data_IF_072035267359
#
_entry.id   IF_072035267359
#
_cell.length_a   1.000
_cell.length_b   1.000
_cell.length_c   1.000
_cell.angle_alpha   90.00
_cell.angle_beta   90.00
_cell.angle_gamma   90.00
#
_symmetry.space_group_name_H-M   'P 1'
#
loop_
_entity.id
_entity.type
_entity.pdbx_description
1 polymer ?
#
# COMPACT_ATOMS: atom_id res chain seq x y z
N UNK A 1 -13.92 59.86 35.86
CA UNK A 1 -14.00 59.78 34.38
C UNK A 1 -13.22 58.85 33.91
N UNK A 2 -12.98 57.07 34.12
CA UNK A 2 -12.20 56.70 33.33
C UNK A 2 -12.57 55.20 33.60
N UNK A 3 -14.46 54.84 33.64
CA UNK A 3 -14.63 53.50 33.96
C UNK A 3 -15.42 53.20 32.47
N UNK A 4 -15.99 53.81 31.64
CA UNK A 4 -16.90 53.44 30.33
C UNK A 4 -16.36 52.65 29.19
N UNK A 5 -15.01 53.48 29.08
CA UNK A 5 -14.31 52.82 27.76
C UNK A 5 -14.38 51.80 27.88
N UNK A 6 -13.39 50.70 28.90
CA UNK A 6 -13.02 49.08 28.62
C UNK A 6 -14.53 48.31 28.36
N UNK A 7 -15.81 48.84 28.30
CA UNK A 7 -17.09 47.57 28.35
C UNK A 7 -17.26 47.74 27.18
N UNK A 8 -17.10 48.66 25.98
CA UNK A 8 -17.34 48.08 24.46
C UNK A 8 -16.24 47.12 23.95
N UNK A 9 -15.21 47.52 24.39
CA UNK A 9 -13.66 46.59 23.98
C UNK A 9 -13.67 44.87 24.47
N UNK A 10 -14.75 44.91 25.37
CA UNK A 10 -14.59 43.21 25.90
C UNK A 10 -15.78 42.59 24.88
N UNK A 11 -16.68 43.42 24.32
CA UNK A 11 -18.12 43.02 23.77
C UNK A 11 -17.55 42.13 22.86
N UNK A 12 -16.81 42.69 21.69
CA UNK A 12 -15.75 43.04 19.99
C UNK A 12 -15.09 41.75 20.30
N UNK A 13 -14.73 41.18 21.25
CA UNK A 13 -13.73 40.16 21.04
C UNK A 13 -14.54 38.44 21.20
N UNK A 14 -15.69 38.76 21.86
CA UNK A 14 -16.85 37.27 22.16
C UNK A 14 -17.13 36.98 20.47
N UNK A 15 -17.06 37.81 20.10
CA UNK A 15 -18.48 38.09 18.86
C UNK A 15 -17.41 36.90 17.24
N UNK A 16 -16.20 37.15 17.67
CA UNK A 16 -15.14 36.24 17.14
C UNK A 16 -14.54 34.92 16.88
N UNK A 17 -15.46 34.37 17.77
CA UNK A 17 -14.84 33.10 18.19
C UNK A 17 -15.52 31.80 17.75
N UNK A 18 -17.06 32.32 17.45
CA UNK A 18 -17.73 31.33 16.57
C UNK A 18 -17.96 30.39 15.39
N UNK A 19 -16.94 31.06 14.45
CA UNK A 19 -17.08 30.68 13.01
C UNK A 19 -15.88 29.75 12.93
N UNK A 20 -15.04 29.45 13.74
CA UNK A 20 -14.54 27.69 13.94
C UNK A 20 -14.88 26.31 14.17
N UNK A 21 -15.60 26.17 13.76
CA UNK A 21 -16.25 24.71 13.56
C UNK A 21 -16.61 24.32 11.84
N UNK A 22 -15.38 23.69 11.49
CA UNK A 22 -15.76 23.10 9.81
C UNK A 22 -16.62 22.38 10.35
N UNK A 23 -17.50 21.92 9.95
CA UNK A 23 -18.56 20.53 10.02
C UNK A 23 -17.27 19.44 8.98
N UNK A 24 -16.52 18.71 9.32
CA UNK A 24 -16.00 17.94 8.88
C UNK A 24 -17.30 17.12 8.24
N UNK A 25 -17.38 17.51 6.89
CA UNK A 25 -18.48 16.43 6.04
C UNK A 25 -18.06 15.12 5.76
N UNK A 26 -19.05 14.37 6.63
CA UNK A 26 -18.40 13.08 6.35
C UNK A 26 -18.90 12.52 4.61
N UNK A 27 -17.62 13.28 4.40
CA UNK A 27 -17.61 12.67 2.80
C UNK A 27 -17.32 11.25 2.53
N UNK A 28 -18.29 10.39 3.03
CA UNK A 28 -18.34 8.76 2.25
C UNK A 28 -17.30 8.76 1.30
N UNK A 29 -15.85 8.45 1.54
CA UNK A 29 -15.55 7.90 0.16
C UNK A 29 -16.04 7.54 -1.19
N UNK A 30 -15.02 8.17 -2.13
CA UNK A 30 -15.77 7.63 -3.51
C UNK A 30 -15.63 6.07 -3.94
N UNK A 31 -16.55 5.50 -4.50
CA UNK A 31 -16.32 4.23 -5.07
C UNK A 31 -14.61 4.05 -5.49
N UNK A 32 -13.79 2.77 -5.42
CA UNK A 32 -12.33 2.96 -5.88
C UNK A 32 -12.86 2.87 -7.43
N UNK A 33 -13.59 2.91 -8.11
CA UNK A 33 -13.59 3.05 -9.30
C UNK A 33 -13.75 4.47 -10.17
N UNK A 34 -14.43 5.43 -9.21
CA UNK A 34 -14.33 6.58 -9.21
C UNK A 34 -13.43 7.52 -9.26
N UNK A 35 -12.71 7.06 -7.88
CA UNK A 35 -11.32 7.38 -7.21
C UNK A 35 -10.58 7.16 -8.12
N UNK A 36 -10.20 6.03 -8.75
CA UNK A 36 -8.92 5.93 -9.93
C UNK A 36 -9.52 6.60 -11.64
N UNK A 37 -10.74 6.32 -12.09
CA UNK A 37 -11.16 7.37 -13.07
C UNK A 37 -11.05 8.69 -13.25
N UNK A 38 -10.95 9.39 -11.68
CA UNK A 38 -10.96 10.61 -11.64
C UNK A 38 -9.12 11.01 -11.47
N UNK A 39 -8.31 10.03 -11.96
CA UNK A 39 -6.88 10.10 -11.86
C UNK A 39 -6.67 10.90 -13.07
N UNK A 40 -6.42 12.13 -13.31
CA UNK A 40 -6.17 12.70 -14.69
C UNK A 40 -4.67 12.87 -14.96
N UNK A 41 -3.56 13.47 -14.32
CA UNK A 41 -2.44 13.71 -13.98
C UNK A 41 -1.45 12.99 -13.44
N UNK A 42 -0.02 13.09 -14.09
CA UNK A 42 0.92 12.31 -13.33
C UNK A 42 1.26 12.67 -11.93
N UNK A 43 0.68 13.68 -11.15
CA UNK A 43 0.85 14.08 -9.66
C UNK A 43 -0.23 13.39 -9.07
N UNK A 44 -1.77 13.25 -10.09
CA UNK A 44 -2.87 12.75 -8.88
C UNK A 44 -2.56 11.33 -9.06
N UNK A 45 -2.32 10.94 -9.63
CA UNK A 45 -2.15 8.92 -9.94
C UNK A 45 -0.56 9.11 -8.29
N UNK A 46 0.52 9.86 -8.88
CA UNK A 46 1.80 9.39 -7.84
C UNK A 46 0.88 9.78 -6.13
N UNK A 47 -0.07 10.66 -6.06
CA UNK A 47 -0.11 10.89 -4.33
C UNK A 47 -1.61 9.95 -4.20
N UNK A 48 -2.10 9.27 -5.09
CA UNK A 48 -2.88 8.49 -4.93
C UNK A 48 -2.04 6.79 -4.63
N UNK A 49 -1.06 6.34 -5.45
CA UNK A 49 -0.09 5.60 -4.92
C UNK A 49 0.61 5.65 -3.71
N UNK A 50 0.59 7.00 -3.36
CA UNK A 50 1.87 7.40 -2.10
C UNK A 50 0.99 7.06 -1.12
N UNK A 51 -0.47 7.22 -1.13
CA UNK A 51 -1.40 7.01 0.07
C UNK A 51 -1.45 5.69 0.27
N UNK A 52 -1.93 4.65 -0.94
CA UNK A 52 -1.73 3.30 -0.48
C UNK A 52 -0.31 2.67 0.07
N UNK A 53 1.24 3.06 -0.27
CA UNK A 53 2.41 3.16 0.08
C UNK A 53 2.25 2.95 1.98
N UNK A 54 1.31 4.14 2.26
CA UNK A 54 1.71 5.13 3.20
C UNK A 54 0.73 4.24 3.62
N UNK A 55 -0.69 3.71 3.72
CA UNK A 55 -1.35 2.86 4.75
C UNK A 55 -1.06 1.76 4.82
N UNK A 56 -0.58 1.13 3.80
CA UNK A 56 0.52 -0.49 3.67
C UNK A 56 1.30 -0.03 5.13
N UNK A 57 2.24 0.66 4.96
CA UNK A 57 3.61 0.99 6.02
C UNK A 57 2.78 1.00 7.92
N UNK A 58 2.01 2.27 7.18
CA UNK A 58 1.41 2.53 8.62
C UNK A 58 0.99 1.40 9.60
N UNK A 59 -0.08 0.50 9.08
CA UNK A 59 -0.13 -0.51 9.62
C UNK A 59 0.81 -1.60 10.64
N UNK A 60 1.96 -1.60 9.78
CA UNK A 60 2.89 -2.46 10.11
C UNK A 60 3.76 -1.83 10.78
N UNK A 61 4.24 -0.32 10.97
CA UNK A 61 5.32 0.33 11.73
C UNK A 61 4.23 0.10 13.01
N UNK A 62 3.68 -0.04 13.30
CA UNK A 62 2.76 -1.11 14.51
C UNK A 62 3.09 -1.83 14.88
N UNK A 63 4.02 -1.80 16.06
CA UNK A 63 4.32 -2.86 17.06
C UNK A 63 3.91 -4.24 17.13
N UNK A 64 3.67 -5.03 16.14
CA UNK A 64 3.22 -6.27 15.79
C UNK A 64 3.65 -7.26 16.72
N UNK A 65 5.03 -6.76 16.65
CA UNK A 65 6.07 -7.86 17.48
C UNK A 65 5.53 -7.25 19.12
N UNK A 66 5.86 -5.88 19.30
CA UNK A 66 5.60 -5.79 20.55
C UNK A 66 4.13 -5.82 21.29
N UNK A 67 2.74 -6.24 20.69
CA UNK A 67 1.74 -6.71 20.76
C UNK A 67 1.56 -8.20 21.25
N UNK A 68 2.59 -8.74 20.57
CA UNK A 68 3.02 -10.32 20.60
C UNK A 68 3.96 -10.66 22.35
N UNK A 69 4.53 -9.89 22.01
CA UNK A 69 5.13 -9.66 23.49
C UNK A 69 4.73 -9.72 24.58
N UNK A 70 3.83 -8.54 24.73
CA UNK A 70 3.21 -8.20 25.96
C UNK A 70 1.65 -9.00 26.10
N UNK A 71 0.81 -9.52 24.79
CA UNK A 71 -0.31 -10.14 24.71
C UNK A 71 -0.24 -11.75 24.63
N UNK A 72 1.11 -12.31 24.02
CA UNK A 72 0.69 -13.33 23.26
C UNK A 72 0.01 -13.93 22.00
N UNK A 73 0.63 -14.51 21.15
CA UNK A 73 0.65 -14.75 19.91
C UNK A 73 -1.25 -14.68 19.76
N UNK A 74 -1.98 -15.64 20.85
CA UNK A 74 -3.34 -15.99 20.41
C UNK A 74 -4.28 -15.08 20.82
N UNK A 75 -4.01 -13.77 21.59
CA UNK A 75 -4.62 -13.11 22.25
C UNK A 75 -5.04 -12.27 21.52
N UNK A 76 -6.60 -11.65 21.75
CA UNK A 76 -7.70 -10.95 21.37
C UNK A 76 -6.84 -9.99 20.59
N UNK A 77 -6.08 -9.27 21.25
CA UNK A 77 -5.57 -7.76 20.82
C UNK A 77 -4.72 -8.43 19.14
N UNK A 78 -3.86 -9.31 19.38
CA UNK A 78 -3.18 -9.72 17.85
C UNK A 78 -4.11 -10.11 17.05
N UNK A 79 -5.48 -10.49 17.82
CA UNK A 79 -6.37 -10.68 16.87
C UNK A 79 -6.42 -9.67 15.79
N UNK A 80 -7.47 -9.18 16.44
CA UNK A 80 -7.86 -7.71 15.93
C UNK A 80 -6.77 -6.98 15.13
N UNK A 81 -5.68 -7.11 15.59
CA UNK A 81 -4.77 -6.18 14.96
C UNK A 81 -4.31 -7.05 13.69
N UNK A 82 -4.51 -8.06 13.48
CA UNK A 82 -3.72 -8.86 12.17
C UNK A 82 -5.02 -8.82 11.49
N UNK A 83 -5.98 -8.58 11.72
CA UNK A 83 -7.71 -8.35 10.86
C UNK A 83 -7.84 -6.77 10.67
N UNK A 84 -7.43 -6.15 11.42
CA UNK A 84 -7.52 -4.53 10.77
C UNK A 84 -6.33 -4.90 9.66
N UNK A 85 -5.20 -5.58 9.96
CA UNK A 85 -3.85 -5.45 8.69
C UNK A 85 -4.75 -6.46 7.32
N UNK A 86 -5.33 -7.44 7.46
CA UNK A 86 -5.49 -8.03 6.44
C UNK A 86 -6.93 -7.38 5.78
N UNK A 87 -7.59 -6.55 6.52
CA UNK A 87 -8.62 -5.39 6.11
C UNK A 87 -8.13 -4.22 5.25
N UNK A 88 -6.90 -3.92 5.69
CA UNK A 88 -6.22 -3.22 4.84
C UNK A 88 -5.29 -3.62 3.98
N UNK A 89 -5.06 -4.49 3.91
CA UNK A 89 -3.86 -5.41 2.53
C UNK A 89 -5.48 -5.75 1.20
N UNK A 90 -6.56 -6.20 2.02
CA UNK A 90 -7.15 -6.30 1.19
C UNK A 90 -8.03 -5.03 0.25
N UNK A 91 -8.53 -4.24 0.79
CA UNK A 91 -8.51 -2.63 0.28
C UNK A 91 -7.32 -2.26 -0.44
N UNK A 92 -6.20 -1.89 -0.36
CA UNK A 92 -4.62 -1.73 -0.68
C UNK A 92 -5.21 -2.20 -2.40
N UNK A 93 -4.96 -4.06 -2.40
CA UNK A 93 -4.99 -4.78 -3.08
C UNK A 93 -6.13 -4.53 -4.65
N UNK A 94 -6.96 -4.26 -3.87
CA UNK A 94 -8.27 -4.09 -5.02
C UNK A 94 -8.00 -2.38 -5.50
N UNK A 95 -7.52 -1.59 -4.79
CA UNK A 95 -6.82 -0.37 -5.24
C UNK A 95 -6.02 -0.81 -6.66
N UNK A 96 -4.89 -1.30 -5.92
CA UNK A 96 -3.79 -1.74 -7.59
C UNK A 96 -4.22 -2.14 -8.23
N UNK A 97 -5.08 -3.23 -8.00
CA UNK A 97 -5.52 -3.84 -8.94
C UNK A 97 -5.91 -3.26 -9.85
N UNK A 98 -7.49 -2.36 -9.88
CA UNK A 98 -7.51 -1.33 -10.54
C UNK A 98 -7.17 0.40 -11.45
N UNK A 99 -6.07 0.19 -10.39
CA UNK A 99 -5.06 1.47 -10.82
C UNK A 99 -4.02 0.65 -12.30
N UNK A 100 -3.68 -0.36 -11.96
CA UNK A 100 -2.55 -1.32 -12.71
C UNK A 100 -3.62 -1.49 -14.09
N UNK A 101 -5.16 -2.10 -14.00
CA UNK A 101 -5.80 -1.86 -14.95
C UNK A 101 -5.99 -0.93 -15.96
N UNK A 102 -6.25 -0.06 -15.55
CA UNK A 102 -6.31 1.36 -15.95
C UNK A 102 -4.77 1.49 -16.42
N UNK A 103 -3.91 1.94 -15.96
CA UNK A 103 -3.29 2.84 -15.62
C UNK A 103 -1.38 2.25 -16.44
N UNK A 104 -1.47 1.09 -15.86
CA UNK A 104 -0.12 0.36 -16.09
C UNK A 104 0.69 0.35 -14.87
N UNK A 105 1.71 0.07 -14.86
CA UNK A 105 2.42 0.11 -13.67
C UNK A 105 3.22 1.47 -13.86
N UNK A 106 3.22 2.41 -13.04
CA UNK A 106 4.09 3.19 -12.53
C UNK A 106 5.39 3.48 -13.12
N UNK A 107 5.70 4.32 -14.06
CA UNK A 107 7.18 4.00 -14.44
C UNK A 107 7.90 5.05 -12.76
N UNK A 108 9.04 4.74 -12.62
CA UNK A 108 9.73 4.99 -11.72
C UNK A 108 10.25 6.50 -11.87
N UNK A 109 10.82 6.84 -12.95
CA UNK A 109 11.00 8.38 -13.37
C UNK A 109 9.80 9.55 -13.72
N UNK A 110 8.70 9.30 -13.44
CA UNK A 110 7.51 10.12 -13.48
C UNK A 110 7.02 10.53 -12.01
N UNK A 111 6.99 9.10 -11.03
CA UNK A 111 6.52 9.41 -10.03
C UNK A 111 7.95 9.09 -8.95
N UNK A 112 7.07 9.53 -7.33
CA UNK A 112 8.17 9.46 -6.20
C UNK A 112 8.31 7.76 -6.43
N UNK A 113 9.44 7.61 -5.15
CA UNK A 113 10.07 6.35 -4.63
C UNK A 113 8.60 5.02 -4.03
N UNK A 114 8.02 6.13 -3.45
CA UNK A 114 7.19 5.48 -2.67
C UNK A 114 5.84 5.45 -3.51
N UNK A 115 5.38 5.80 -4.29
CA UNK A 115 4.32 5.48 -5.37
C UNK A 115 4.80 4.82 -6.49
N UNK A 116 6.06 4.47 -6.77
CA UNK A 116 6.52 3.67 -7.89
C UNK A 116 6.45 2.22 -6.85
N UNK A 117 6.94 1.96 -5.77
CA UNK A 117 6.72 0.92 -4.80
C UNK A 117 5.57 0.37 -4.57
N UNK A 118 4.51 1.04 -4.53
CA UNK A 118 2.99 0.59 -4.14
C UNK A 118 2.75 -0.33 -4.17
N UNK A 119 2.63 -0.60 -5.69
CA UNK A 119 2.25 -1.75 -6.40
C UNK A 119 2.53 -3.42 -5.80
N UNK A 120 3.87 -3.08 -6.04
CA UNK A 120 4.71 -4.29 -6.14
C UNK A 120 4.51 -5.02 -4.73
N UNK A 121 4.91 -3.86 -3.52
CA UNK A 121 4.78 -3.95 -2.02
C UNK A 121 3.17 -4.72 -1.75
N UNK A 122 1.89 -4.19 -2.20
CA UNK A 122 0.89 -4.48 -1.96
C UNK A 122 0.83 -6.03 -2.49
N UNK A 123 1.00 -6.12 -3.75
CA UNK A 123 1.22 -7.56 -4.33
C UNK A 123 2.08 -8.92 -3.81
N UNK A 124 2.61 -8.42 -3.16
CA UNK A 124 3.89 -8.79 -2.31
C UNK A 124 3.47 -9.45 -0.85
N UNK A 125 2.56 -8.54 -0.65
CA UNK A 125 1.80 -8.89 1.02
C UNK A 125 0.41 -9.69 0.63
N UNK A 126 -0.16 -9.99 -0.12
CA UNK A 126 -1.22 -10.85 -0.63
C UNK A 126 -0.50 -12.51 -0.61
N UNK A 127 -1.45 -13.54 0.15
CA UNK A 127 -1.40 -14.23 0.68
C UNK A 127 -1.77 -15.49 -0.39
N UNK A 128 -2.73 -14.95 -0.99
CA UNK A 128 -3.71 -15.48 -2.18
C UNK A 128 -2.88 -15.98 -3.60
N UNK A 129 -1.91 -16.82 -3.45
CA UNK A 129 -1.57 -17.31 -4.83
C UNK A 129 -1.86 -17.16 -5.93
N UNK A 130 -3.25 -17.44 -6.72
CA UNK A 130 -3.61 -16.82 -7.46
C UNK A 130 -3.73 -15.73 -8.16
N UNK A 131 -4.22 -14.88 -7.11
CA UNK A 131 -4.12 -13.42 -7.34
C UNK A 131 -2.50 -12.71 -7.32
N UNK A 132 -1.54 -13.18 -6.47
CA UNK A 132 -0.39 -13.22 -6.81
C UNK A 132 0.20 -13.12 -8.23
N UNK A 133 -0.08 -14.43 -9.02
CA UNK A 133 0.23 -15.12 -10.49
C UNK A 133 -0.92 -13.92 -11.30
N UNK A 134 -1.81 -13.94 -11.21
CA UNK A 134 -2.26 -12.81 -11.95
C UNK A 134 -1.74 -11.24 -12.63
N UNK A 135 -1.03 -11.18 -11.25
CA UNK A 135 -0.07 -9.74 -11.92
C UNK A 135 0.99 -10.18 -12.05
N UNK A 136 1.56 -11.09 -12.43
CA UNK A 136 2.61 -11.65 -13.07
C UNK A 136 3.18 -10.74 -14.31
N UNK A 137 2.70 -10.77 -15.31
CA UNK A 137 3.12 -10.02 -16.53
C UNK A 137 3.03 -8.49 -16.08
N UNK A 138 2.36 -8.06 -15.25
CA UNK A 138 2.40 -6.49 -15.33
C UNK A 138 4.04 -6.03 -14.23
N UNK A 139 4.36 -7.32 -13.19
CA UNK A 139 5.26 -6.76 -12.44
C UNK A 139 6.56 -7.74 -13.23
N UNK A 140 6.82 -8.33 -14.37
CA UNK A 140 7.70 -8.80 -14.78
C UNK A 140 7.55 -7.79 -15.86
N UNK A 141 6.86 -6.77 -16.44
CA UNK A 141 7.13 -5.74 -17.11
C UNK A 141 7.96 -4.82 -16.61
N UNK A 142 7.29 -4.51 -15.63
CA UNK A 142 7.85 -3.75 -14.66
C UNK A 142 9.60 -3.57 -14.20
N UNK A 143 9.67 -5.34 -14.09
CA UNK A 143 11.01 -5.54 -13.75
C UNK A 143 12.03 -5.54 -14.99
N UNK A 144 11.62 -5.83 -16.02
CA UNK A 144 12.46 -5.38 -17.63
C UNK A 144 12.43 -3.84 -17.92
N UNK A 145 11.70 -3.29 -17.20
CA UNK A 145 11.74 -1.91 -17.59
C UNK A 145 12.66 -1.01 -16.81
N UNK A 146 12.49 -1.85 -15.26
CA UNK A 146 13.75 -1.66 -14.35
C UNK A 146 12.75 -0.64 -12.94
N UNK A 147 11.99 -0.52 -13.23
CA UNK A 147 11.04 -0.17 -11.86
C UNK A 147 10.78 -0.94 -10.71
N UNK A 148 11.19 -1.89 -11.03
CA UNK A 148 11.70 -3.11 -9.85
C UNK A 148 12.59 -3.22 -10.48
N UNK A 149 13.76 -3.54 -9.14
CA UNK A 149 14.95 -4.25 -9.02
C UNK A 149 15.03 -5.66 -9.35
N UNK A 150 16.02 -6.42 -9.60
CA UNK A 150 15.92 -7.48 -9.12
C UNK A 150 15.79 -8.31 -7.86
N UNK A 151 16.32 -7.97 -6.95
CA UNK A 151 15.47 -8.17 -5.33
C UNK A 151 14.47 -8.39 -5.09
N UNK A 152 13.63 -7.60 -5.65
CA UNK A 152 12.20 -7.63 -5.66
C UNK A 152 11.67 -8.30 -5.76
N UNK A 153 12.00 -8.29 -7.59
CA UNK A 153 11.28 -9.52 -8.35
C UNK A 153 11.65 -10.80 -7.96
N UNK A 154 12.57 -10.98 -7.29
CA UNK A 154 13.40 -12.48 -6.79
C UNK A 154 12.09 -12.59 -5.62
N UNK A 155 12.46 -11.76 -4.56
CA UNK A 155 11.62 -11.69 -3.35
C UNK A 155 10.44 -11.97 -3.33
N UNK A 156 9.46 -11.49 -4.48
CA UNK A 156 7.82 -11.40 -5.42
C UNK A 156 7.49 -13.02 -5.17
N UNK A 157 8.76 -13.79 -6.91
CA UNK A 157 8.57 -15.12 -7.32
C UNK A 157 8.67 -15.94 -6.16
N UNK A 158 9.63 -15.87 -4.86
CA UNK A 158 10.80 -16.63 -3.78
C UNK A 158 9.13 -17.01 -3.01
N UNK A 159 8.16 -15.86 -2.37
CA UNK A 159 7.51 -16.06 -1.53
C UNK A 159 6.07 -16.68 -2.30
N UNK A 160 5.69 -16.16 -3.34
CA UNK A 160 4.69 -16.98 -4.36
C UNK A 160 5.22 -18.52 -3.95
N UNK A 161 6.45 -19.28 -4.54
CA UNK A 161 6.56 -20.24 -4.38
C UNK A 161 6.48 -21.01 -3.26
N UNK A 162 6.97 -20.21 -1.95
CA UNK A 162 6.57 -20.65 -1.26
C UNK A 162 4.99 -20.79 -0.07
N UNK A 163 4.67 -19.87 -0.82
CA UNK A 163 3.07 -19.81 -0.51
C UNK A 163 2.32 -21.42 -1.46
N UNK A 164 2.85 -21.24 -2.69
CA UNK A 164 2.06 -22.56 -3.24
C UNK A 164 2.75 -24.28 -2.93
N UNK A 165 3.88 -24.10 -2.59
CA UNK A 165 4.88 -25.87 -2.09
C UNK A 165 4.92 -25.56 -0.57
N UNK A 166 4.68 -24.46 -0.04
CA UNK A 166 5.04 -24.83 1.21
C UNK A 166 6.64 -24.62 1.83
N UNK A 167 7.52 -24.69 0.90
CA UNK A 167 8.98 -24.34 1.02
C UNK A 167 9.55 -23.32 0.29
N UNK A 168 10.55 -22.80 0.82
CA UNK A 168 11.26 -21.63 0.10
C UNK A 168 12.32 -22.38 -1.08
N UNK A 169 12.36 -21.98 -2.17
CA UNK A 169 13.35 -22.43 -2.92
C UNK A 169 14.79 -22.44 -2.73
N UNK A 170 14.89 -23.95 -3.02
CA UNK A 170 16.67 -24.56 -2.55
C UNK A 170 17.30 -25.07 -3.21
N UNK A 171 18.11 -25.22 -3.96
CA UNK A 171 18.72 -25.90 -5.24
C UNK A 171 20.16 -25.22 -6.13
N UNK A 172 20.67 -25.56 -6.72
CA UNK A 172 21.34 -25.20 -8.04
C UNK A 172 21.21 -23.77 -8.54
N UNK A 173 21.91 -22.53 -8.54
CA UNK A 173 21.83 -21.12 -9.11
C UNK A 173 20.92 -20.60 -8.13
N UNK A 174 21.19 -21.05 -6.58
CA UNK A 174 20.86 -20.12 -5.54
C UNK A 174 21.75 -18.91 -5.55
N UNK A 175 23.18 -19.31 -6.54
CA UNK A 175 24.29 -18.16 -6.20
C UNK A 175 24.23 -16.98 -7.85
N UNK A 176 23.40 -17.49 -8.58
CA UNK A 176 23.16 -16.95 -9.94
C UNK A 176 21.16 -16.31 -9.87
N UNK A 177 21.19 -15.25 -9.67
CA UNK A 177 19.82 -14.06 -9.60
C UNK A 177 18.54 -14.71 -10.64
N UNK A 178 19.79 -14.70 -11.88
CA UNK A 178 18.76 -14.39 -12.70
C UNK A 178 18.21 -15.86 -13.53
N UNK A 179 19.56 -16.52 -13.08
CA UNK A 179 18.95 -18.50 -12.87
C UNK A 179 17.54 -19.09 -12.19
N UNK A 180 17.90 -18.24 -10.76
CA UNK A 180 16.58 -18.17 -9.75
C UNK A 180 15.57 -17.78 -10.37
N UNK A 181 15.39 -16.96 -10.63
CA UNK A 181 14.71 -15.71 -11.57
C UNK A 181 13.88 -16.82 -12.41
N UNK A 182 14.60 -17.15 -13.79
CA UNK A 182 13.75 -17.93 -14.84
C UNK A 182 13.15 -19.40 -14.42
N UNK A 183 13.87 -19.79 -13.09
CA UNK A 183 13.52 -21.49 -12.44
C UNK A 183 12.21 -21.30 -12.01
N UNK A 184 12.48 -20.00 -11.07
CA UNK A 184 10.49 -19.83 -10.41
C UNK A 184 9.34 -19.43 -11.78
N UNK A 185 10.23 -18.69 -12.53
CA UNK A 185 8.85 -18.67 -13.29
C UNK A 185 8.14 -19.68 -14.33
N UNK A 186 9.35 -20.51 -14.22
CA UNK A 186 9.02 -22.13 -14.85
C UNK A 186 8.26 -23.32 -13.98
N UNK A 187 8.83 -23.10 -12.39
CA UNK A 187 8.19 -24.13 -11.77
C UNK A 187 6.90 -23.52 -11.02
N UNK A 188 6.60 -22.14 -11.33
CA UNK A 188 5.11 -21.61 -11.00
C UNK A 188 4.60 -21.28 -12.24
N UNK A 189 4.51 -21.80 -13.38
CA UNK A 189 3.69 -22.04 -14.63
C UNK A 189 3.46 -21.27 -15.11
N UNK A 190 4.14 -19.67 -15.01
CA UNK A 190 4.03 -18.31 -15.34
C UNK A 190 4.61 -18.31 -17.19
N UNK A 191 4.05 -17.35 -17.23
CA UNK A 191 4.34 -17.73 -18.83
C UNK A 191 5.12 -15.79 -18.95
N UNK A 192 5.99 -15.66 -19.54
CA UNK A 192 6.77 -14.57 -20.55
C UNK A 192 6.06 -13.68 -21.50
#
# INVERSE_FOLDING_TARGET
>A
MIKIIYLKSILLCLALCSLGCKDQASENPLPINEEIAALKTIGQKNDYLKKIFQADQDIRDSQSSGLVLKYGLDSPEVKSFNSKMESIDALNLEKIELYLKEFGYPSSDSVTRAAAMAPWIVIHHSTDVDKRKSFFTALFQAYNDGYINLDQFELYLGRTYKLEFGTYPFGEGAYDPTEKINRLIKELGLKK
#
